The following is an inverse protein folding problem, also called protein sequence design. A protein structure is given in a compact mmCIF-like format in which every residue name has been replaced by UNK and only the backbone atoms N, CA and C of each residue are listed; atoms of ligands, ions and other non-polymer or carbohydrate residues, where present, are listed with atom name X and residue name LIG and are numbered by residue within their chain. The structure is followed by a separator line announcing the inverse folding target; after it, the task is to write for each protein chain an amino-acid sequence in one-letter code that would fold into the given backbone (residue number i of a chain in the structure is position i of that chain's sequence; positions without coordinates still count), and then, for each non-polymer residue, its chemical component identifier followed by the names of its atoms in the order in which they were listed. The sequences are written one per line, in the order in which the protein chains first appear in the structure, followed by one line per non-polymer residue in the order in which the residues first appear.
data_IF_786787130080
#
_entry.id   IF_786787130080
#
_cell.length_a   1.000
_cell.length_b   1.000
_cell.length_c   1.000
_cell.angle_alpha   90.00
_cell.angle_beta   90.00
_cell.angle_gamma   90.00
#
_symmetry.space_group_name_H-M   'P 1'
#
loop_
_entity.id
_entity.type
_entity.pdbx_description
1 polymer ?
#
# COMPACT_ATOMS: atom_id res chain seq x y z
N UNK A 1 1.06 5.43 15.94
CA UNK A 1 0.23 5.01 14.43
C UNK A 1 -0.14 3.26 14.46
N UNK A 2 1.75 2.61 14.11
CA UNK A 2 1.93 1.04 14.03
C UNK A 2 0.48 0.71 15.36
N UNK A 3 0.61 0.55 16.26
CA UNK A 3 -0.56 -0.04 17.21
C UNK A 3 -1.63 0.04 16.89
N UNK A 4 -2.54 0.63 16.81
CA UNK A 4 -3.82 1.22 16.24
C UNK A 4 -3.64 0.45 14.78
N UNK A 5 -2.83 0.21 14.03
CA UNK A 5 -2.86 -0.59 12.90
C UNK A 5 -2.97 -2.05 13.45
N UNK A 6 -2.29 -2.81 13.86
CA UNK A 6 -1.94 -3.92 14.45
C UNK A 6 -3.27 -4.80 15.55
N UNK A 7 -4.26 -3.57 16.12
CA UNK A 7 -5.51 -3.73 16.81
C UNK A 7 -6.95 -4.18 15.06
N UNK A 8 -6.30 -3.52 14.54
CA UNK A 8 -7.37 -3.53 12.93
C UNK A 8 -7.67 -4.98 12.23
N UNK A 9 -6.31 -6.01 12.20
CA UNK A 9 -6.35 -7.24 12.07
C UNK A 9 -6.28 -8.24 13.10
N UNK A 10 -7.14 -8.76 13.20
CA UNK A 10 -7.02 -9.95 14.01
C UNK A 10 -6.04 -11.21 14.00
N UNK A 11 -5.18 -10.95 13.02
CA UNK A 11 -3.98 -11.79 12.76
C UNK A 11 -3.15 -10.99 13.76
N UNK A 12 -2.65 -9.46 13.04
CA UNK A 12 -2.01 -9.26 14.25
C UNK A 12 -1.95 -8.49 15.67
N UNK A 13 -3.44 -8.65 15.90
CA UNK A 13 -4.06 -8.22 17.42
C UNK A 13 -3.68 -9.83 18.39
N UNK A 14 -4.07 -10.72 17.57
CA UNK A 14 -3.62 -12.22 18.30
C UNK A 14 -2.25 -12.86 17.82
N UNK A 15 -1.13 -12.09 17.46
CA UNK A 15 0.07 -12.59 17.09
C UNK A 15 0.88 -12.78 18.93
N UNK A 16 1.18 -14.18 18.43
CA UNK A 16 1.98 -14.73 20.08
C UNK A 16 3.81 -14.65 19.65
N UNK A 17 3.49 -14.15 18.45
CA UNK A 17 5.25 -14.09 17.98
C UNK A 17 5.53 -12.75 16.71
N UNK A 18 6.79 -12.97 17.15
CA UNK A 18 7.06 -11.49 16.10
C UNK A 18 6.90 -12.23 14.74
N UNK A 19 6.65 -13.42 14.28
CA UNK A 19 6.99 -13.93 12.91
C UNK A 19 5.44 -13.46 12.51
N UNK A 20 4.21 -14.59 13.45
CA UNK A 20 3.28 -14.16 13.61
C UNK A 20 2.52 -12.56 13.14
N UNK A 21 3.26 -11.68 13.82
CA UNK A 21 3.19 -10.20 13.53
C UNK A 21 3.63 -9.50 12.24
N UNK A 22 4.71 -10.29 11.70
CA UNK A 22 5.40 -9.61 10.53
C UNK A 22 4.31 -10.24 9.77
N UNK A 23 3.94 -11.53 9.76
CA UNK A 23 3.02 -12.22 8.90
C UNK A 23 1.43 -11.26 8.82
N UNK A 24 1.04 -10.80 9.94
CA UNK A 24 -0.36 -10.27 9.43
C UNK A 24 0.28 -8.84 8.90
N UNK A 25 1.39 -8.36 9.07
CA UNK A 25 1.44 -6.96 8.81
C UNK A 25 1.65 -6.95 7.77
N UNK A 26 2.22 -7.66 6.77
CA UNK A 26 2.46 -7.53 5.63
C UNK A 26 1.22 -7.96 4.93
N UNK A 27 0.32 -9.09 5.54
CA UNK A 27 -0.86 -8.94 4.76
C UNK A 27 -1.68 -7.83 4.72
N UNK A 28 -1.72 -6.98 5.50
CA UNK A 28 -2.26 -5.39 5.56
C UNK A 28 -2.01 -4.53 4.62
N UNK A 29 -0.60 -4.65 4.51
CA UNK A 29 0.13 -3.77 3.66
C UNK A 29 -0.18 -4.29 1.95
N UNK A 30 -0.84 -5.58 2.11
CA UNK A 30 -0.76 -6.15 0.67
C UNK A 30 -2.76 -5.43 0.29
N UNK A 31 -3.17 -6.00 1.11
CA UNK A 31 -4.55 -5.40 0.94
C UNK A 31 -4.67 -4.26 1.18
N UNK A 32 -3.53 -3.27 1.56
CA UNK A 32 -4.12 -1.70 1.60
C UNK A 32 -3.48 -1.46 0.12
N UNK A 33 -2.43 -1.65 -0.58
CA UNK A 33 -1.99 -1.37 -1.68
C UNK A 33 -3.01 -1.90 -3.14
N UNK A 34 -3.48 -3.29 -2.99
CA UNK A 34 -4.69 -4.01 -3.64
C UNK A 34 -5.76 -2.57 -3.58
N UNK A 35 -6.33 -2.30 -2.35
CA UNK A 35 -7.46 -1.80 -2.16
C UNK A 35 -7.54 -0.36 -2.47
N UNK A 36 -6.00 0.35 -2.52
CA UNK A 36 -5.78 1.65 -3.27
C UNK A 36 -5.73 1.24 -4.78
N UNK A 37 -5.14 0.37 -5.41
CA UNK A 37 -5.40 0.18 -6.90
C UNK A 37 -6.69 -0.06 -7.27
N UNK A 38 -7.62 -0.36 -6.57
CA UNK A 38 -9.38 -0.69 -7.09
C UNK A 38 -9.64 0.68 -7.06
N UNK A 39 -9.27 1.37 -5.91
CA UNK A 39 -10.42 2.65 -5.54
C UNK A 39 -9.81 4.01 -6.68
N UNK A 40 -8.30 3.85 -7.02
CA UNK A 40 -8.06 4.64 -8.23
C UNK A 40 -8.72 4.23 -9.66
N UNK A 41 -8.61 2.95 -9.74
CA UNK A 41 -9.47 2.41 -10.90
C UNK A 41 -11.14 2.58 -11.14
N UNK A 42 -11.17 2.83 -10.16
CA UNK A 42 -13.16 3.23 -9.55
C UNK A 42 -13.33 4.95 -9.88
N UNK A 43 -11.86 5.86 -9.28
CA UNK A 43 -12.16 7.18 -9.81
C UNK A 43 -12.13 7.39 -11.34
N UNK A 44 -11.44 6.76 -12.02
CA UNK A 44 -10.84 6.58 -13.17
C UNK A 44 -11.99 6.71 -14.16
N UNK A 45 -13.00 5.58 -13.92
CA UNK A 45 -14.02 5.06 -14.41
C UNK A 45 -15.46 5.89 -14.37
N UNK A 46 -15.67 6.24 -12.57
CA UNK A 46 -16.67 7.13 -12.86
C UNK A 46 -16.73 8.72 -12.93
N UNK A 47 -15.47 9.54 -13.48
CA UNK A 47 -15.31 10.76 -14.17
C UNK A 47 -14.86 10.57 -15.62
N UNK A 48 -15.70 11.37 -16.48
CA UNK A 48 -15.62 11.02 -18.07
C UNK A 48 -14.57 12.11 -18.15
N UNK A 49 -14.09 13.51 -17.71
CA UNK A 49 -13.14 14.63 -17.99
C UNK A 49 -12.50 14.67 -16.71
N UNK A 50 -11.21 14.03 -16.20
CA UNK A 50 -10.29 14.57 -15.63
C UNK A 50 -8.79 15.35 -16.06
N UNK A 51 -8.70 16.12 -15.51
CA UNK A 51 -7.59 17.25 -15.67
C UNK A 51 -6.41 16.41 -15.19
N UNK A 52 -6.19 15.10 -14.94
CA UNK A 52 -5.27 14.91 -14.38
C UNK A 52 -5.42 12.99 -14.82
N UNK A 53 -5.93 12.76 -15.80
CA UNK A 53 -6.63 11.06 -15.67
C UNK A 53 -5.57 10.04 -15.67
N UNK A 54 -3.91 10.39 -16.12
CA UNK A 54 -3.03 9.97 -16.84
C UNK A 54 -1.81 9.62 -15.36
N UNK A 55 -2.21 10.87 -14.59
CA UNK A 55 -1.71 10.72 -12.75
C UNK A 55 -2.25 9.71 -12.02
N UNK A 56 -3.70 9.46 -12.11
CA UNK A 56 -4.63 8.20 -11.61
C UNK A 56 -3.80 7.20 -11.98
N UNK A 57 -3.72 6.73 -13.54
CA UNK A 57 -3.63 5.28 -14.37
C UNK A 57 -2.02 5.34 -13.93
N UNK A 58 -1.43 6.29 -13.62
CA UNK A 58 0.37 5.88 -13.29
C UNK A 58 0.55 5.40 -11.34
N UNK A 59 -0.50 6.06 -11.10
CA UNK A 59 -0.56 5.73 -9.46
C UNK A 59 -1.66 4.42 -9.13
N UNK A 60 -2.72 4.28 -10.22
CA UNK A 60 -2.77 2.98 -9.87
C UNK A 60 -2.15 1.40 -10.55
N UNK A 61 -0.71 1.91 -11.60
CA UNK A 61 -0.01 1.06 -12.11
C UNK A 61 0.86 0.70 -10.87
N UNK A 62 1.34 1.80 -10.38
CA UNK A 62 2.32 1.46 -9.38
C UNK A 62 1.84 1.14 -7.96
N UNK A 63 0.57 1.38 -7.58
CA UNK A 63 -0.13 0.47 -6.45
C UNK A 63 -0.45 -0.93 -7.10
N UNK A 64 -0.47 -1.45 -8.04
CA UNK A 64 -0.46 -2.42 -8.39
C UNK A 64 1.31 -3.20 -8.16
N UNK A 65 1.75 -2.24 -8.99
CA UNK A 65 3.34 -2.42 -8.62
C UNK A 65 3.76 -3.38 -7.28
N UNK A 66 3.77 -2.01 -6.46
CA UNK A 66 3.52 -2.03 -4.92
C UNK A 66 3.50 -3.27 -4.42
N UNK A 67 1.80 -4.00 -5.15
CA UNK A 67 1.18 -5.26 -4.17
C UNK A 67 1.96 -6.48 -4.83
N UNK A 68 2.68 -6.05 -6.08
CA UNK A 68 3.50 -7.80 -6.36
C UNK A 68 4.90 -7.47 -5.60
N UNK A 69 5.67 -6.52 -5.30
CA UNK A 69 6.74 -6.15 -4.42
C UNK A 69 6.35 -6.60 -2.80
N UNK A 70 4.79 -6.38 -1.99
CA UNK A 70 4.69 -6.85 -1.36
C UNK A 70 4.61 -8.73 -0.86
N UNK A 71 3.92 -9.05 -2.33
CA UNK A 71 4.03 -10.39 -2.57
C UNK A 71 5.54 -11.29 -2.23
N UNK A 72 6.17 -10.75 -3.44
CA UNK A 72 7.73 -11.03 -3.23
C UNK A 72 8.20 -11.25 -1.82
N UNK A 73 7.74 -10.07 -1.07
CA UNK A 73 8.12 -9.69 0.13
C UNK A 73 8.13 -10.74 0.92
N UNK A 74 6.51 -10.96 0.89
CA UNK A 74 5.92 -11.81 1.86
C UNK A 74 6.78 -13.50 1.37
N UNK A 75 6.66 -13.74 0.27
CA UNK A 75 7.31 -15.16 -0.72
C UNK A 75 8.84 -14.83 0.48
N UNK A 76 9.59 -14.09 0.48
CA UNK A 76 11.11 -13.78 1.39
C UNK A 76 11.10 -14.06 2.83
N UNK A 77 10.12 -13.51 3.73
CA UNK A 77 10.00 -13.52 5.03
C UNK A 77 9.46 -14.69 5.45
N UNK A 78 8.38 -15.89 4.97
CA UNK A 78 8.58 -16.62 5.15
C UNK A 78 9.41 -18.15 4.81
N UNK A 79 10.44 -17.55 3.58
CA UNK A 79 11.82 -18.10 3.79
C UNK A 79 12.86 -17.69 4.59
N UNK A 80 12.73 -16.88 5.42
CA UNK A 80 13.19 -16.33 6.47
C UNK A 80 14.49 -15.55 5.94
N UNK A 81 14.51 -15.21 4.73
CA UNK A 81 15.09 -13.83 4.00
C UNK A 81 14.78 -12.63 4.40
N UNK A 82 14.73 -12.25 5.36
CA UNK A 82 14.38 -10.88 5.50
C UNK A 82 15.23 -9.71 5.42
N UNK A 83 16.75 -9.86 4.79
CA UNK A 83 16.96 -8.74 4.26
C UNK A 83 16.23 -8.75 3.29
N UNK A 84 16.26 -9.68 1.92
CA UNK A 84 15.20 -9.50 0.84
C UNK A 84 13.51 -9.05 0.77
N UNK A 85 13.55 -9.36 1.59
CA UNK A 85 11.83 -8.85 1.95
C UNK A 85 11.52 -7.62 2.56
N UNK A 86 12.86 -6.97 3.11
CA UNK A 86 13.36 -5.55 3.61
C UNK A 86 13.32 -4.43 2.03
N UNK A 87 14.20 -5.26 1.58
CA UNK A 87 14.65 -4.42 0.15
C UNK A 87 12.85 -4.22 -0.55
N UNK A 88 12.53 -5.44 -0.79
CA UNK A 88 10.94 -5.35 -1.75
C UNK A 88 9.91 -4.80 -0.76
N UNK A 89 9.95 -4.23 0.08
CA UNK A 89 8.87 -3.57 1.05
C UNK A 89 9.43 -2.24 0.89
N UNK A 90 11.13 -1.90 1.01
CA UNK A 90 11.37 -0.14 0.90
C UNK A 90 10.88 0.47 -0.47
N UNK A 91 11.00 -0.99 -1.71
CA UNK A 91 10.00 -0.35 -3.43
C UNK A 91 8.59 0.27 -2.79
N UNK A 92 8.09 -1.04 -2.15
CA UNK A 92 6.73 -0.60 -1.89
C UNK A 92 6.02 0.72 -1.20
N UNK A 93 6.90 1.26 -0.36
CA UNK A 93 6.63 2.17 0.46
C UNK A 93 6.97 3.21 -0.18
N UNK A 94 7.58 3.86 -0.96
CA UNK A 94 8.05 4.69 -2.31
C UNK A 94 6.35 5.09 -2.92
N UNK A 95 5.92 3.96 -2.81
CA UNK A 95 4.63 4.30 -3.96
C UNK A 95 3.50 5.80 -3.26
N UNK A 96 3.40 5.23 -2.35
CA UNK A 96 2.09 6.21 -1.47
C UNK A 96 2.81 7.75 -1.87
N UNK A 97 4.60 8.34 -1.41
CA UNK A 97 4.89 9.39 -1.60
C UNK A 97 4.87 10.00 -2.91
N UNK A 98 5.19 8.93 -4.15
CA UNK A 98 5.13 9.44 -5.44
C UNK A 98 4.20 9.85 -5.95
N UNK A 99 2.90 9.10 -5.30
CA UNK A 99 1.43 9.36 -5.96
C UNK A 99 1.20 11.23 -5.35
N UNK A 100 1.65 11.10 -3.91
CA UNK A 100 1.51 12.26 -3.62
C UNK A 100 2.14 13.62 -4.04
N UNK A 101 3.11 13.29 -4.46
CA UNK A 101 3.91 14.24 -5.14
C UNK A 101 3.12 14.33 -6.81
N UNK A 102 2.75 13.60 -7.65
CA UNK A 102 2.88 13.51 -8.74
C UNK A 102 0.93 14.36 -9.48
N UNK A 103 0.21 14.55 -7.60
CA UNK A 103 -0.88 15.44 -7.75
C UNK A 103 -0.51 16.65 -7.29
N UNK A 104 0.41 16.74 -6.70
CA UNK A 104 1.10 18.30 -6.36
C UNK A 104 0.48 18.45 -4.92
N UNK A 105 0.12 19.97 -4.71
CA UNK A 105 -1.04 20.20 -3.40
C UNK A 105 -2.46 20.11 -3.48
N UNK A 106 -2.40 20.24 -5.26
CA UNK A 106 -3.84 20.21 -5.69
C UNK A 106 -4.46 18.63 -5.60
N UNK A 107 -4.13 17.67 -4.98
CA UNK A 107 -4.81 16.34 -4.66
C UNK A 107 -6.26 15.84 -4.37
N UNK A 108 -6.63 15.70 -5.33
CA UNK A 108 -7.99 15.66 -4.82
C UNK A 108 -8.07 14.70 -3.77
N UNK A 109 -9.58 15.07 -3.10
CA UNK A 109 -9.65 14.25 -1.55
C UNK A 109 -9.91 12.20 -1.72
N UNK A 110 -10.45 11.64 -3.01
CA UNK A 110 -10.14 10.49 -2.82
C UNK A 110 -8.61 10.07 -2.79
N UNK A 111 -8.21 10.76 -3.74
CA UNK A 111 -6.26 10.34 -3.80
C UNK A 111 -5.77 10.59 -2.30
N UNK A 112 -6.23 11.82 -1.87
CA UNK A 112 -5.53 11.99 -0.33
C UNK A 112 -6.06 11.13 0.55
N UNK A 113 -6.83 10.68 0.77
CA UNK A 113 -7.55 9.90 1.33
C UNK A 113 -6.60 8.27 1.42
N UNK A 114 -6.41 8.00 -0.29
CA UNK A 114 -5.75 6.85 -0.33
C UNK A 114 -4.19 6.94 0.28
N UNK A 115 -3.92 8.00 -0.01
CA UNK A 115 -2.45 8.60 0.68
C UNK A 115 -2.42 8.64 2.01
N UNK A 116 -3.03 9.29 2.73
CA UNK A 116 -3.19 9.60 4.37
C UNK A 116 -2.94 7.90 4.41
N UNK A 117 -3.71 6.86 4.08
CA UNK A 117 -4.36 6.05 4.89
C UNK A 117 -3.27 4.91 4.72
N UNK A 118 -2.39 4.99 3.22
CA UNK A 118 -0.80 4.71 3.43
C UNK A 118 0.07 5.24 3.75
N UNK A 119 0.64 5.87 4.33
CA UNK A 119 1.31 6.48 4.98
C UNK A 119 1.36 6.32 6.32
N UNK A 120 0.41 5.61 7.42
CA UNK A 120 0.23 4.96 8.43
C UNK A 120 0.89 4.16 8.18
N UNK A 121 0.87 3.23 7.13
CA UNK A 121 1.42 1.98 7.45
C UNK A 121 2.76 1.40 6.86
N UNK A 122 3.37 2.31 5.93
CA UNK A 122 4.35 2.25 5.77
C UNK A 122 5.82 3.45 6.65
#
# INVERSE_FOLDING_TARGET
MCFRILQISRKTCRASSLRSLGEGSLDIARFRAETSAVMLNVSLKAKRNFFNRENYKDCRDKYKYANKKIIEAISKFRKNCFASARKFLEVAAKVPVSCKKAFGDRQPAEVRKINETSDALF
#
